data_IF_020690545408
#
_entry.id   IF_020690545408
#
_cell.length_a   1.000
_cell.length_b   1.000
_cell.length_c   1.000
_cell.angle_alpha   90.00
_cell.angle_beta   90.00
_cell.angle_gamma   90.00
#
_symmetry.space_group_name_H-M   'P 1'
#
loop_
_entity.id
_entity.type
_entity.pdbx_description
1 polymer ?
#
# COMPACT_ATOMS: atom_id res chain seq x y z
N UNK A 1 118.66 11.03 34.10
CA UNK A 1 119.26 11.26 34.32
C UNK A 1 119.26 11.34 35.98
N UNK A 2 120.28 10.96 36.54
CA UNK A 2 120.40 10.82 38.07
C UNK A 2 121.42 12.15 38.69
N UNK A 3 120.61 12.65 38.75
CA UNK A 3 121.36 14.52 40.05
C UNK A 3 120.73 13.83 41.91
N UNK A 4 121.86 13.67 42.34
CA UNK A 4 121.44 13.62 43.75
C UNK A 4 121.53 14.80 44.06
N UNK A 5 120.11 15.46 44.96
CA UNK A 5 120.56 16.06 45.81
C UNK A 5 120.46 15.62 47.15
N UNK A 6 121.28 15.34 48.22
CA UNK A 6 120.81 15.02 49.75
C UNK A 6 119.68 15.43 50.32
N UNK A 7 119.29 14.13 50.65
CA UNK A 7 117.99 13.71 51.76
C UNK A 7 118.84 14.91 52.98
N UNK A 8 118.33 15.82 53.45
CA UNK A 8 118.14 16.33 54.72
C UNK A 8 116.90 15.81 55.32
N UNK A 9 117.35 14.93 56.44
CA UNK A 9 116.44 14.15 57.18
C UNK A 9 115.59 15.99 57.70
N UNK A 10 114.33 16.01 57.47
CA UNK A 10 113.34 16.84 58.37
C UNK A 10 112.79 16.22 58.94
N UNK A 11 113.48 15.91 60.11
CA UNK A 11 113.06 14.81 61.50
C UNK A 11 111.46 15.91 61.54
N UNK A 12 110.32 15.11 61.36
CA UNK A 12 109.03 15.48 61.13
C UNK A 12 108.93 15.91 62.77
N UNK A 13 108.62 16.79 63.43
CA UNK A 13 108.67 17.46 64.34
C UNK A 13 107.24 16.11 65.28
N UNK A 14 107.76 15.92 66.25
CA UNK A 14 106.57 14.85 67.21
C UNK A 14 105.33 15.70 66.96
N UNK A 15 104.45 14.52 66.62
CA UNK A 15 102.96 15.51 66.85
C UNK A 15 102.09 15.92 68.34
N UNK A 16 101.60 16.80 68.36
CA UNK A 16 101.30 17.23 70.01
C UNK A 16 101.20 15.96 70.52
N UNK A 17 101.69 16.04 71.74
CA UNK A 17 101.45 15.10 72.50
C UNK A 17 100.29 15.61 73.50
N UNK A 18 98.93 14.52 73.42
CA UNK A 18 97.83 15.08 74.04
C UNK A 18 97.96 14.62 75.51
N UNK A 19 97.41 15.47 76.77
CA UNK A 19 96.98 14.82 77.53
C UNK A 19 96.70 13.42 77.73
N UNK A 20 96.45 12.64 78.83
CA UNK A 20 95.67 11.45 78.51
C UNK A 20 93.71 12.13 79.02
N UNK A 21 93.79 13.27 80.06
CA UNK A 21 92.34 13.58 79.46
C UNK A 21 91.91 13.64 78.13
N UNK A 22 92.80 14.50 76.94
CA UNK A 22 92.45 15.01 75.97
C UNK A 22 92.21 14.17 74.94
N UNK A 23 93.03 13.03 75.12
CA UNK A 23 93.03 11.76 74.60
C UNK A 23 91.50 10.67 74.73
N UNK A 24 91.71 10.40 75.77
CA UNK A 24 90.70 10.51 76.19
C UNK A 24 88.87 10.88 75.83
N UNK A 25 88.87 12.25 75.50
CA UNK A 25 87.91 13.38 75.23
C UNK A 25 87.63 13.30 74.03
N UNK A 26 88.77 13.22 73.23
CA UNK A 26 88.80 12.48 71.85
C UNK A 26 88.08 11.18 71.63
N UNK A 27 88.88 10.37 71.98
CA UNK A 27 88.08 8.82 71.78
C UNK A 27 87.19 8.59 71.77
N UNK A 28 86.14 9.78 73.45
CA UNK A 28 84.76 9.42 73.35
C UNK A 28 84.13 10.57 72.33
N UNK A 29 84.52 11.38 71.97
CA UNK A 29 84.14 12.23 71.04
C UNK A 29 83.77 11.50 69.54
N UNK A 30 84.62 11.14 69.16
CA UNK A 30 84.72 9.63 67.96
C UNK A 30 83.63 8.87 68.36
N UNK A 31 83.99 8.41 69.63
CA UNK A 31 82.66 6.66 70.09
C UNK A 31 81.87 7.52 69.96
N UNK A 32 81.23 8.94 70.65
CA UNK A 32 79.67 9.49 70.47
C UNK A 32 79.55 10.15 69.12
N UNK A 33 80.16 9.77 68.38
CA UNK A 33 80.19 10.75 66.52
C UNK A 33 79.85 9.29 65.80
N UNK A 34 80.12 8.36 66.11
CA UNK A 34 80.19 6.87 65.48
C UNK A 34 78.59 5.84 66.27
N UNK A 35 78.31 6.61 67.29
CA UNK A 35 77.26 6.55 68.01
C UNK A 35 75.90 7.21 67.23
N UNK A 36 76.51 8.22 67.39
CA UNK A 36 74.95 9.11 66.51
C UNK A 36 74.94 8.82 64.96
N UNK A 37 75.77 8.35 64.56
CA UNK A 37 76.08 8.41 62.92
C UNK A 37 75.50 6.59 62.96
N UNK A 38 75.47 5.58 63.71
CA UNK A 38 74.99 4.44 64.21
C UNK A 38 73.11 4.47 63.74
N UNK A 39 72.96 5.48 65.07
CA UNK A 39 71.53 5.34 65.19
C UNK A 39 70.82 6.26 63.98
N UNK A 40 71.25 7.37 63.59
CA UNK A 40 70.91 7.85 61.84
C UNK A 40 70.97 6.52 61.13
N UNK A 41 71.52 6.05 61.18
CA UNK A 41 71.61 5.06 59.54
C UNK A 41 70.90 4.04 59.85
N UNK A 42 70.55 3.61 61.52
CA UNK A 42 69.73 2.42 61.52
C UNK A 42 68.30 3.50 61.43
N UNK A 43 67.79 4.27 61.74
CA UNK A 43 67.04 5.18 61.52
C UNK A 43 66.98 5.18 60.20
N UNK A 44 67.39 5.40 59.27
CA UNK A 44 67.30 5.60 57.89
C UNK A 44 66.96 4.59 57.30
N UNK A 45 67.66 3.39 57.69
CA UNK A 45 67.30 1.17 57.19
C UNK A 45 65.62 1.34 57.12
N UNK A 46 65.70 1.45 58.21
CA UNK A 46 64.57 1.03 58.83
C UNK A 46 63.60 2.05 58.03
N UNK A 47 63.23 3.49 57.69
CA UNK A 47 62.51 4.40 57.16
C UNK A 47 62.75 3.78 55.89
N UNK A 48 63.90 3.47 54.98
CA UNK A 48 64.08 2.37 53.62
C UNK A 48 63.52 1.29 53.65
N UNK A 49 63.32 0.66 54.86
CA UNK A 49 62.57 -1.07 54.75
C UNK A 49 60.76 -0.74 55.09
N UNK A 50 60.49 0.56 55.60
CA UNK A 50 58.94 0.83 55.36
C UNK A 50 58.69 1.22 54.06
N UNK A 51 59.41 2.21 54.02
CA UNK A 51 59.16 2.93 52.36
C UNK A 51 58.62 1.69 51.25
N UNK A 52 60.30 0.98 51.40
CA UNK A 52 60.37 0.10 50.14
C UNK A 52 58.65 -0.92 50.59
N UNK A 53 58.49 -1.53 51.61
CA UNK A 53 57.75 -2.31 51.81
C UNK A 53 56.43 -1.87 51.60
N UNK A 54 56.02 -0.40 51.75
CA UNK A 54 54.42 0.34 51.50
C UNK A 54 54.74 0.96 49.97
N UNK A 55 55.52 0.67 49.41
CA UNK A 55 55.96 1.03 47.89
C UNK A 55 55.49 -0.39 47.25
N UNK A 56 56.11 -1.24 47.46
CA UNK A 56 55.80 -2.85 47.09
C UNK A 56 54.20 -2.82 46.83
N UNK A 57 53.68 -2.75 48.39
CA UNK A 57 52.07 -2.85 48.25
C UNK A 57 51.56 -2.24 47.72
N UNK A 58 51.60 -0.93 47.51
CA UNK A 58 50.96 0.21 46.81
C UNK A 58 51.44 -0.28 45.16
N UNK A 59 52.23 -0.30 44.80
CA UNK A 59 52.34 -0.48 43.37
C UNK A 59 51.67 -2.16 42.99
N UNK A 60 52.34 -2.91 43.55
CA UNK A 60 51.41 -4.44 43.39
C UNK A 60 49.68 -4.06 43.74
N UNK A 61 49.18 -3.45 44.57
CA UNK A 61 48.01 -3.10 44.41
C UNK A 61 47.24 -2.47 42.98
N UNK A 62 47.98 -1.22 42.82
CA UNK A 62 47.71 -0.14 42.30
C UNK A 62 47.73 -0.58 40.30
N UNK A 63 48.55 -1.61 40.02
CA UNK A 63 48.71 -2.45 39.82
C UNK A 63 47.86 -3.72 38.98
N UNK A 64 47.15 -4.18 40.00
CA UNK A 64 46.09 -5.17 40.20
C UNK A 64 44.61 -4.22 40.33
N UNK A 65 44.30 -3.22 40.57
CA UNK A 65 43.19 -2.49 40.66
C UNK A 65 43.11 -2.07 39.06
N UNK A 66 44.08 -1.47 37.89
CA UNK A 66 43.83 -1.01 37.21
C UNK A 66 43.74 -2.15 36.16
N UNK A 67 44.65 -3.58 36.21
CA UNK A 67 43.88 -4.25 35.42
C UNK A 67 42.55 -5.05 35.47
N UNK A 68 41.98 -5.23 36.70
CA UNK A 68 40.53 -5.25 37.01
C UNK A 68 39.30 -4.18 36.69
N UNK A 69 39.90 -2.66 36.83
CA UNK A 69 38.84 -1.96 35.64
C UNK A 69 39.47 -2.36 34.30
N UNK A 70 40.35 -2.48 33.41
CA UNK A 70 40.13 -2.94 31.96
C UNK A 70 39.53 -4.41 31.94
N UNK A 71 39.75 -5.17 32.92
CA UNK A 71 38.88 -6.51 32.33
C UNK A 71 37.24 -5.84 32.17
N UNK A 72 36.55 -5.21 33.57
CA UNK A 72 35.63 -4.83 33.67
C UNK A 72 35.27 -3.92 32.49
N UNK A 73 36.22 -2.99 32.13
CA UNK A 73 35.84 -1.97 30.59
C UNK A 73 35.63 -3.09 29.68
N UNK A 74 36.61 -4.29 29.37
CA UNK A 74 36.27 -4.72 28.19
C UNK A 74 34.81 -5.61 28.41
N UNK A 75 34.77 -6.10 29.23
CA UNK A 75 33.27 -7.07 29.26
C UNK A 75 31.98 -5.81 29.47
N UNK A 76 32.23 -4.95 29.83
CA UNK A 76 31.22 -3.55 29.53
C UNK A 76 30.81 -3.36 28.06
N UNK A 77 32.40 -2.66 27.26
CA UNK A 77 32.32 -2.48 25.69
C UNK A 77 31.73 -3.83 24.84
N UNK A 78 31.77 -4.54 25.41
CA UNK A 78 31.21 -6.25 24.67
C UNK A 78 29.87 -6.29 24.56
N UNK A 79 29.50 -6.19 26.19
CA UNK A 79 28.19 -5.50 26.43
C UNK A 79 27.19 -4.89 25.06
N UNK A 80 27.91 -3.85 25.47
CA UNK A 80 27.33 -2.67 24.35
C UNK A 80 27.30 -3.07 22.95
N UNK A 81 28.53 -3.60 22.83
CA UNK A 81 28.96 -3.93 20.91
C UNK A 81 27.68 -4.94 20.95
N UNK A 82 27.69 -5.94 21.64
CA UNK A 82 26.14 -7.09 21.37
C UNK A 82 24.86 -6.46 21.61
N UNK A 83 24.67 -5.53 22.47
CA UNK A 83 23.60 -4.15 22.25
C UNK A 83 23.20 -3.93 20.70
N UNK A 84 24.72 -3.45 20.70
CA UNK A 84 24.37 -2.79 18.93
C UNK A 84 24.39 -4.14 17.82
N UNK A 85 25.04 -4.82 18.19
CA UNK A 85 24.19 -6.04 17.08
C UNK A 85 22.86 -6.11 17.04
N UNK A 86 22.13 -6.52 18.10
CA UNK A 86 21.00 -6.98 18.14
C UNK A 86 19.94 -5.52 17.72
N UNK A 87 20.55 -4.84 17.89
CA UNK A 87 19.80 -3.60 17.54
C UNK A 87 19.68 -3.31 15.87
N UNK A 88 20.58 -3.09 15.39
CA UNK A 88 21.01 -3.16 13.92
C UNK A 88 20.22 -4.72 13.17
N UNK A 89 20.15 -6.04 13.95
CA UNK A 89 19.39 -6.93 13.45
C UNK A 89 18.08 -6.56 13.36
N UNK A 90 17.21 -5.52 14.66
CA UNK A 90 16.20 -5.56 14.55
C UNK A 90 15.90 -4.32 13.09
N UNK A 91 16.58 -3.74 13.01
CA UNK A 91 16.91 -2.03 12.30
C UNK A 91 16.35 -3.17 10.83
N UNK A 92 17.20 -4.07 11.06
CA UNK A 92 17.29 -4.59 9.53
C UNK A 92 16.31 -5.56 8.86
N UNK A 93 15.31 -6.38 10.21
CA UNK A 93 14.60 -6.91 9.75
C UNK A 93 13.17 -5.87 9.63
N UNK A 94 12.89 -4.74 10.26
CA UNK A 94 12.17 -4.14 9.91
C UNK A 94 12.10 -3.13 8.79
N UNK A 95 13.27 -2.92 7.94
CA UNK A 95 13.74 -2.15 6.85
C UNK A 95 13.29 -3.21 5.78
N UNK A 96 13.54 -4.63 6.16
CA UNK A 96 12.86 -5.68 4.97
C UNK A 96 11.60 -5.58 4.92
N UNK A 97 10.75 -5.55 6.07
CA UNK A 97 9.57 -5.48 6.27
C UNK A 97 8.86 -4.39 5.66
N UNK A 98 9.51 -3.24 5.91
CA UNK A 98 8.78 -1.78 5.06
C UNK A 98 9.07 -2.30 3.54
N UNK A 99 10.00 -2.49 3.39
CA UNK A 99 10.29 -2.65 1.28
C UNK A 99 9.08 -3.59 0.99
N UNK A 100 8.92 -4.72 1.81
CA UNK A 100 7.81 -5.81 1.09
C UNK A 100 6.27 -4.82 1.11
N UNK A 101 6.10 -4.20 2.33
CA UNK A 101 5.04 -3.12 2.09
C UNK A 101 4.85 -2.28 0.98
N UNK A 102 6.15 -1.71 0.78
CA UNK A 102 6.27 -0.45 -0.19
C UNK A 102 6.22 -1.35 -1.27
N UNK A 103 6.73 -2.46 -2.07
CA UNK A 103 6.27 -2.92 -3.01
C UNK A 103 4.44 -3.45 -3.08
N UNK A 104 4.18 -4.01 -2.23
CA UNK A 104 2.68 -4.19 -2.58
C UNK A 104 2.06 -3.12 -2.49
N UNK A 105 2.08 -1.40 -1.53
CA UNK A 105 1.46 -0.25 -1.99
C UNK A 105 1.80 0.12 -3.51
N UNK A 106 2.89 -0.11 -4.12
CA UNK A 106 3.00 0.09 -5.32
C UNK A 106 3.02 -0.72 -6.53
N UNK A 107 2.59 -1.90 -6.19
CA UNK A 107 2.06 -2.79 -7.06
C UNK A 107 -0.14 -2.26 -7.35
N UNK A 108 -0.18 -1.88 -5.84
CA UNK A 108 -1.65 -1.79 -6.02
C UNK A 108 -1.70 -0.36 -6.45
N UNK A 109 -0.87 0.70 -6.61
CA UNK A 109 -0.88 1.94 -6.89
C UNK A 109 -0.84 1.70 -8.51
N UNK A 110 -0.03 1.06 -9.21
CA UNK A 110 -0.15 0.68 -10.81
C UNK A 110 -1.88 -0.16 -11.10
N UNK A 111 -1.74 -1.23 -10.11
CA UNK A 111 -3.19 -1.49 -10.51
C UNK A 111 -4.55 -0.66 -10.47
N UNK A 112 -4.14 0.43 -9.59
CA UNK A 112 -5.49 1.60 -10.01
C UNK A 112 -5.31 2.45 -10.83
N UNK A 113 -4.24 3.10 -11.08
CA UNK A 113 -3.51 3.82 -12.03
C UNK A 113 -4.16 3.45 -13.22
N UNK A 114 -4.53 2.06 -14.03
CA UNK A 114 -4.78 1.09 -15.21
C UNK A 114 -6.43 1.10 -14.56
N UNK A 115 -7.34 0.97 -14.09
CA UNK A 115 -8.22 -0.01 -13.69
C UNK A 115 -8.56 2.15 -13.72
N UNK A 116 -8.77 3.64 -13.07
CA UNK A 116 -9.36 4.37 -13.49
C UNK A 116 -9.05 4.53 -14.47
N UNK A 117 -8.19 4.54 -15.77
CA UNK A 117 -8.27 4.24 -17.13
C UNK A 117 -8.86 3.78 -17.60
N UNK A 118 -9.32 2.80 -17.83
CA UNK A 118 -10.78 1.87 -18.19
C UNK A 118 -11.47 2.77 -17.46
N UNK A 119 -12.02 2.70 -16.24
CA UNK A 119 -13.30 3.78 -15.95
C UNK A 119 -13.38 4.93 -16.82
N UNK A 120 -11.95 5.86 -16.76
CA UNK A 120 -12.62 7.04 -17.87
C UNK A 120 -12.87 6.36 -19.14
N UNK A 121 -12.67 5.40 -20.07
CA UNK A 121 -12.50 4.73 -21.33
C UNK A 121 -14.64 4.35 -21.17
N UNK A 122 -14.86 4.16 -19.76
CA UNK A 122 -16.39 3.60 -19.96
C UNK A 122 -17.02 4.85 -20.09
N UNK A 123 -16.61 5.74 -19.31
CA UNK A 123 -17.46 7.51 -19.26
C UNK A 123 -17.38 8.02 -20.58
N UNK A 124 -16.20 7.36 -21.40
CA UNK A 124 -15.97 8.17 -22.95
C UNK A 124 -17.21 7.28 -23.98
N UNK A 125 -17.27 6.10 -23.42
CA UNK A 125 -18.01 5.15 -24.47
C UNK A 125 -19.22 5.81 -24.36
N UNK A 126 -19.81 5.93 -23.47
CA UNK A 126 -20.99 6.26 -22.89
C UNK A 126 -21.47 7.64 -23.68
N UNK A 127 -20.41 8.91 -23.33
CA UNK A 127 -20.35 10.12 -23.81
C UNK A 127 -20.87 9.94 -25.19
N UNK A 128 -20.31 8.61 -25.80
CA UNK A 128 -20.45 7.88 -27.73
C UNK A 128 -22.13 7.79 -28.16
N UNK A 129 -23.08 8.22 -27.03
CA UNK A 129 -24.05 7.89 -27.72
C UNK A 129 -25.06 8.99 -28.41
N UNK A 130 -25.82 8.58 -28.98
CA UNK A 130 -26.86 10.07 -30.17
C UNK A 130 -27.31 10.72 -28.56
N UNK A 131 -27.71 11.85 -29.06
CA UNK A 131 -28.28 12.77 -28.35
C UNK A 131 -30.04 12.78 -27.53
N UNK A 132 -30.26 11.64 -28.37
CA UNK A 132 -31.86 11.13 -27.49
C UNK A 132 -31.26 9.98 -26.61
N UNK A 133 -30.64 9.23 -26.43
CA UNK A 133 -29.91 8.26 -26.03
C UNK A 133 -28.89 8.86 -24.47
N UNK A 134 -28.43 9.86 -24.52
CA UNK A 134 -27.28 10.71 -23.71
C UNK A 134 -27.95 11.47 -22.46
N UNK A 135 -28.47 10.29 -21.73
CA UNK A 135 -28.82 10.72 -20.36
C UNK A 135 -28.24 10.37 -19.47
N UNK A 136 -28.86 11.66 -18.14
CA UNK A 136 -28.14 11.27 -16.88
C UNK A 136 -28.69 10.37 -16.15
N UNK A 137 -28.48 9.24 -16.07
CA UNK A 137 -28.80 8.00 -15.65
C UNK A 137 -27.87 7.77 -14.09
N UNK A 138 -28.28 6.67 -13.51
CA UNK A 138 -27.58 5.77 -12.60
C UNK A 138 -26.23 5.47 -12.92
N UNK A 139 -25.80 5.16 -13.79
CA UNK A 139 -25.08 4.59 -14.72
C UNK A 139 -23.76 5.62 -14.43
N UNK A 140 -24.43 6.73 -15.11
CA UNK A 140 -23.04 7.62 -15.41
C UNK A 140 -22.86 8.15 -13.92
N UNK A 141 -23.69 8.13 -13.13
CA UNK A 141 -23.25 9.33 -12.05
C UNK A 141 -22.68 8.05 -10.85
N UNK A 142 -23.02 6.60 -11.08
CA UNK A 142 -21.98 5.61 -10.35
C UNK A 142 -20.66 5.44 -10.72
N UNK A 143 -20.07 5.63 -12.50
CA UNK A 143 -19.17 5.66 -12.94
C UNK A 143 -18.46 7.00 -12.37
N UNK A 144 -18.48 7.86 -12.40
CA UNK A 144 -17.93 9.06 -11.93
C UNK A 144 -17.55 8.97 -10.45
N UNK A 145 -18.23 8.65 -9.84
CA UNK A 145 -18.02 8.53 -8.63
C UNK A 145 -17.18 7.67 -8.83
N UNK A 146 -17.24 6.57 -9.09
CA UNK A 146 -15.83 5.49 -9.20
C UNK A 146 -15.05 5.82 -9.41
N UNK A 147 -14.58 6.87 -10.70
CA UNK A 147 -13.28 7.40 -10.93
C UNK A 147 -12.90 8.28 -10.19
N UNK A 148 -13.71 9.18 -9.38
CA UNK A 148 -13.58 10.19 -8.12
C UNK A 148 -12.31 9.18 -7.09
N UNK A 149 -13.62 8.62 -6.69
CA UNK A 149 -12.84 7.57 -5.95
C UNK A 149 -11.40 6.81 -5.97
N UNK A 150 -11.05 6.25 -6.98
CA UNK A 150 -10.16 5.49 -7.76
C UNK A 150 -8.53 6.85 -7.68
N UNK A 151 -9.39 8.00 -8.32
CA UNK A 151 -8.04 8.81 -8.01
C UNK A 151 -7.72 9.48 -6.55
N UNK A 152 -8.66 9.68 -5.77
CA UNK A 152 -8.72 9.65 -4.16
C UNK A 152 -7.63 8.52 -3.95
N UNK A 153 -8.02 7.45 -4.56
CA UNK A 153 -7.72 6.28 -3.65
C UNK A 153 -5.79 5.91 -4.10
N UNK A 154 -5.50 6.66 -5.10
CA UNK A 154 -4.14 6.90 -6.11
C UNK A 154 -3.52 7.25 -5.44
N UNK A 155 -4.10 8.55 -5.08
CA UNK A 155 -3.42 9.97 -4.45
C UNK A 155 -3.04 9.52 -2.70
N UNK A 156 -3.73 9.15 -1.97
CA UNK A 156 -3.56 8.43 -0.72
C UNK A 156 -2.65 7.52 -1.09
N UNK A 157 -2.58 6.26 -1.86
CA UNK A 157 -1.38 5.66 -2.08
C UNK A 157 -0.07 6.43 -1.91
N UNK A 158 -0.19 6.89 -3.12
CA UNK A 158 0.63 7.77 -3.46
C UNK A 158 1.85 8.74 -2.08
N UNK A 159 0.83 9.07 -1.57
CA UNK A 159 1.22 9.74 -0.18
C UNK A 159 2.00 8.91 1.08
N UNK A 160 1.04 7.54 0.80
CA UNK A 160 1.43 6.45 2.01
C UNK A 160 2.95 6.03 1.32
N UNK A 161 3.20 5.95 -0.02
CA UNK A 161 4.18 5.86 -0.35
C UNK A 161 5.63 6.45 -0.13
N UNK A 162 5.42 7.60 -0.27
CA UNK A 162 6.30 8.80 0.23
C UNK A 162 6.51 8.46 1.62
N UNK A 163 5.54 8.60 2.91
CA UNK A 163 6.22 8.26 4.12
C UNK A 163 6.36 7.21 4.07
N UNK A 164 6.44 6.25 3.54
CA UNK A 164 7.41 4.50 3.51
C UNK A 164 8.89 5.12 2.99
N UNK A 165 9.36 5.71 2.16
CA UNK A 165 10.30 5.99 1.99
C UNK A 165 11.26 6.69 3.08
N UNK A 166 10.87 8.00 3.50
CA UNK A 166 10.97 8.38 4.49
C UNK A 166 11.53 7.68 5.92
N UNK A 167 10.25 6.96 5.99
CA UNK A 167 10.60 5.94 7.46
C UNK A 167 12.24 4.95 6.84
N UNK A 168 12.08 4.56 5.61
CA UNK A 168 13.01 3.65 5.52
C UNK A 168 14.50 4.50 5.41
N UNK A 169 14.27 5.57 4.90
CA UNK A 169 15.87 6.85 5.17
C UNK A 169 15.94 6.75 6.34
N UNK A 170 15.00 7.23 7.48
CA UNK A 170 15.76 6.96 8.79
C UNK A 170 15.95 5.86 9.41
N UNK A 171 15.57 4.45 9.09
CA UNK A 171 15.68 3.67 9.66
C UNK A 171 17.59 2.97 8.74
N UNK A 172 18.03 3.74 7.97
CA UNK A 172 19.36 3.26 6.90
C UNK A 172 20.05 4.39 8.08
N UNK A 173 19.62 5.53 8.39
CA UNK A 173 20.66 6.43 8.83
C UNK A 173 21.14 6.01 10.56
N UNK A 174 20.28 5.69 10.96
CA UNK A 174 20.21 5.04 12.41
C UNK A 174 21.19 3.69 12.57
N UNK A 175 21.02 3.03 11.41
CA UNK A 175 21.72 1.49 11.04
C UNK A 175 23.08 2.23 11.00
N UNK A 176 23.46 2.98 10.07
CA UNK A 176 24.93 3.55 9.79
C UNK A 176 25.56 3.92 11.39
N UNK A 177 24.86 4.32 11.86
CA UNK A 177 25.51 5.01 13.13
C UNK A 177 25.64 3.86 14.31
N UNK A 178 24.63 3.22 14.43
CA UNK A 178 24.75 1.62 15.29
C UNK A 178 25.95 0.82 14.69
N UNK A 179 26.09 0.51 13.11
CA UNK A 179 27.18 0.14 12.47
C UNK A 179 28.74 0.06 12.56
N UNK A 180 28.65 1.81 12.62
CA UNK A 180 29.79 3.01 13.07
C UNK A 180 30.58 2.62 14.62
N UNK A 181 29.40 2.32 15.28
CA UNK A 181 29.50 2.41 16.80
C UNK A 181 29.85 1.23 17.39
N UNK A 182 29.22 0.13 17.21
CA UNK A 182 29.70 -1.45 16.81
C UNK A 182 30.91 -1.64 16.54
N UNK A 183 32.06 -1.38 15.40
CA UNK A 183 32.68 -1.03 14.97
C UNK A 183 34.08 -0.68 15.73
N UNK A 184 33.50 0.95 16.17
CA UNK A 184 34.30 1.44 16.78
C UNK A 184 34.60 0.70 18.48
N UNK A 185 33.45 0.47 18.73
CA UNK A 185 33.35 -0.51 20.00
C UNK A 185 34.04 -1.68 20.21
N UNK A 186 34.33 -2.89 19.07
CA UNK A 186 35.23 -3.38 18.19
C UNK A 186 36.63 -3.69 18.70
N UNK A 187 37.09 -2.01 18.03
CA UNK A 187 38.01 -2.12 17.98
C UNK A 187 38.63 -1.52 19.69
N UNK A 188 37.73 -1.07 20.26
CA UNK A 188 38.08 -0.46 22.11
C UNK A 188 38.00 -1.36 22.65
N UNK A 189 37.60 -2.94 22.20
CA UNK A 189 37.79 -4.20 23.21
C UNK A 189 38.91 -4.58 22.61
N UNK A 190 39.37 -4.73 21.77
CA UNK A 190 40.97 -5.14 21.35
C UNK A 190 42.02 -4.71 21.79
N UNK A 191 41.63 -3.22 21.39
CA UNK A 191 42.82 -2.26 22.81
C UNK A 191 42.80 -2.93 23.94
N UNK A 192 42.18 -2.73 24.57
CA UNK A 192 41.97 -3.14 25.82
C UNK A 192 42.36 -4.31 26.27
N UNK A 193 41.98 -5.24 25.63
CA UNK A 193 42.50 -6.57 25.55
C UNK A 193 43.88 -6.64 25.56
N UNK A 194 44.65 -6.05 24.69
CA UNK A 194 46.27 -5.81 24.07
C UNK A 194 46.92 -5.63 25.40
N UNK A 195 46.02 -4.07 25.93
CA UNK A 195 46.94 -4.29 27.27
C UNK A 195 46.83 -4.55 28.26
N UNK A 196 45.66 -5.49 28.06
CA UNK A 196 46.11 -6.74 29.71
C UNK A 196 46.87 -7.96 29.08
N UNK A 197 47.06 -8.26 27.84
CA UNK A 197 48.43 -8.99 27.89
C UNK A 197 49.54 -8.78 27.81
N UNK A 198 49.94 -7.19 28.20
CA UNK A 198 51.45 -6.74 28.82
C UNK A 198 51.25 -7.00 29.78
N UNK A 199 53.11 -7.70 30.45
CA UNK A 199 53.34 -8.26 31.70
C UNK A 199 55.10 -7.08 31.85
N UNK A 200 55.81 -7.68 32.80
CA UNK A 200 57.04 -6.15 33.20
C UNK A 200 57.87 -7.10 31.71
N UNK A 201 57.62 -8.60 31.05
CA UNK A 201 58.74 -8.79 30.26
C UNK A 201 58.18 -8.78 29.01
N UNK A 202 57.51 -8.31 28.85
CA UNK A 202 57.23 -7.59 27.07
C UNK A 202 57.78 -6.51 26.66
N UNK A 203 58.18 -6.93 25.16
CA UNK A 203 59.26 -6.00 24.37
C UNK A 203 58.29 -4.82 24.32
N UNK A 204 59.41 -3.56 24.30
CA UNK A 204 58.68 -2.68 23.79
C UNK A 204 58.06 -1.85 25.27
N UNK A 205 58.15 -2.02 26.28
CA UNK A 205 58.18 -1.35 27.64
C UNK A 205 58.84 -0.49 27.27
N UNK A 206 58.48 1.19 27.52
CA UNK A 206 59.52 2.58 27.88
C UNK A 206 58.64 3.52 28.18
N UNK A 207 59.30 4.49 28.66
CA UNK A 207 59.04 5.63 29.20
C UNK A 207 58.18 6.26 27.59
N UNK A 208 57.29 6.89 27.49
CA UNK A 208 56.10 7.52 27.12
C UNK A 208 56.50 9.14 27.17
N UNK A 209 56.63 10.10 26.14
CA UNK A 209 56.31 11.45 26.09
C UNK A 209 55.03 11.76 26.63
N UNK A 210 54.54 12.73 27.47
CA UNK A 210 53.55 13.28 27.96
C UNK A 210 52.10 11.79 28.24
N UNK A 211 52.31 10.75 29.19
CA UNK A 211 51.83 10.13 29.47
C UNK A 211 50.22 10.60 30.13
N UNK A 212 50.39 11.34 30.70
CA UNK A 212 49.04 11.89 31.34
C UNK A 212 48.66 13.31 30.43
N UNK A 213 48.88 13.21 29.28
CA UNK A 213 48.09 14.32 28.51
C UNK A 213 46.41 13.69 28.03
N UNK A 214 45.57 14.68 28.56
CA UNK A 214 44.26 14.06 28.03
C UNK A 214 44.17 14.42 26.70
N UNK A 215 44.32 14.03 25.70
CA UNK A 215 43.78 14.21 23.90
C UNK A 215 42.34 14.66 24.43
N UNK A 216 42.36 16.31 23.26
CA UNK A 216 41.15 17.17 23.42
C UNK A 216 40.22 16.11 22.65
N UNK A 217 38.91 16.43 23.00
CA UNK A 217 37.71 15.60 22.98
C UNK A 217 37.82 14.22 23.53
N UNK A 218 38.49 14.07 24.09
CA UNK A 218 38.39 12.91 25.21
C UNK A 218 36.52 13.47 25.87
N UNK A 219 35.44 11.86 25.72
CA UNK A 219 34.74 11.77 26.84
C UNK A 219 34.73 11.62 28.31
N UNK A 220 33.86 12.42 28.86
CA UNK A 220 33.47 11.48 30.62
C UNK A 220 32.80 9.75 30.16
N UNK A 221 32.86 9.40 31.39
CA UNK A 221 32.31 8.44 31.71
C UNK A 221 30.92 8.22 30.98
N UNK A 222 29.84 9.46 31.93
CA UNK A 222 28.72 9.31 32.18
C UNK A 222 28.21 9.94 30.35
N UNK A 223 29.22 10.64 29.48
CA UNK A 223 28.62 11.58 28.33
C UNK A 223 28.72 9.86 27.22
N UNK A 224 29.77 9.06 27.51
CA UNK A 224 29.91 7.83 26.94
C UNK A 224 28.12 6.91 27.27
N UNK A 225 28.28 6.60 28.47
CA UNK A 225 27.14 6.04 28.80
C UNK A 225 25.81 6.56 27.98
N UNK A 226 25.65 7.69 28.15
CA UNK A 226 24.15 8.72 27.74
C UNK A 226 24.33 8.48 26.04
N UNK A 227 25.51 8.85 25.36
CA UNK A 227 25.27 8.51 24.28
C UNK A 227 24.53 7.36 23.73
N UNK A 228 25.25 5.72 24.29
CA UNK A 228 25.02 4.52 24.33
C UNK A 228 23.63 4.37 24.54
N UNK A 229 23.15 4.71 25.23
CA UNK A 229 21.70 4.97 25.68
C UNK A 229 20.31 5.36 24.47
N UNK A 230 21.10 6.37 24.21
CA UNK A 230 20.10 7.04 23.41
C UNK A 230 20.26 6.94 22.10
N UNK A 231 21.53 5.97 21.20
CA UNK A 231 21.56 5.62 19.97
C UNK A 231 20.85 4.36 19.98
N UNK A 232 20.63 3.22 21.36
CA UNK A 232 19.74 2.49 21.49
C UNK A 232 18.22 2.84 21.67
N UNK A 233 18.24 3.52 21.90
CA UNK A 233 16.51 3.99 22.09
C UNK A 233 16.02 4.67 21.14
N UNK A 234 16.77 5.50 20.40
CA UNK A 234 16.14 6.01 19.32
C UNK A 234 16.10 4.93 17.88
N UNK A 235 17.24 4.04 18.06
CA UNK A 235 16.81 2.68 16.92
C UNK A 235 15.62 1.96 17.31
N UNK A 236 15.68 1.79 18.87
CA UNK A 236 14.21 0.94 19.16
C UNK A 236 12.88 1.48 18.87
N UNK A 237 12.87 3.14 19.16
CA UNK A 237 11.49 3.92 18.96
C UNK A 237 11.46 4.05 17.41
N UNK A 238 12.59 3.52 16.85
CA UNK A 238 12.01 4.07 15.15
C UNK A 238 11.35 3.16 14.39
N UNK A 239 12.06 1.45 15.31
CA UNK A 239 11.46 0.38 14.51
C UNK A 239 10.26 0.32 15.42
N UNK A 240 9.65 0.32 16.39
CA UNK A 240 8.37 0.41 16.71
C UNK A 240 7.65 1.29 16.28
N UNK A 241 7.73 2.77 15.89
CA UNK A 241 7.19 3.13 15.36
C UNK A 241 6.85 2.82 14.20
N UNK A 242 7.54 2.47 12.72
CA UNK A 242 7.77 1.89 11.51
C UNK A 242 6.75 0.65 11.76
N UNK A 243 7.08 0.01 12.39
CA UNK A 243 6.18 -1.51 12.83
C UNK A 243 4.56 -1.23 12.93
N UNK A 244 4.62 -0.16 13.87
CA UNK A 244 3.00 0.16 13.86
C UNK A 244 2.56 1.15 12.59
N UNK A 245 2.99 1.85 11.96
CA UNK A 245 2.76 2.40 10.44
C UNK A 245 2.95 1.71 9.14
N UNK A 246 3.14 0.37 9.56
CA UNK A 246 3.48 -0.75 8.03
C UNK A 246 2.42 -1.46 8.36
N UNK A 247 1.51 -1.39 9.97
CA UNK A 247 -0.02 -2.48 10.22
C UNK A 247 -1.06 -0.94 9.70
N UNK A 248 -0.40 0.00 10.32
CA UNK A 248 -1.74 1.00 9.49
C UNK A 248 -1.64 1.25 8.18
N UNK A 249 -1.10 1.06 7.53
CA UNK A 249 -0.36 1.07 5.92
C UNK A 249 -1.57 0.07 5.34
N UNK A 250 -1.18 -1.66 6.01
CA UNK A 250 -1.97 -2.66 5.39
C UNK A 250 -3.14 -2.80 5.78
N UNK A 251 -3.60 -2.31 7.08
CA UNK A 251 -5.03 -1.93 7.12
C UNK A 251 -6.21 -0.96 6.44
N UNK A 252 -4.81 0.36 5.70
CA UNK A 252 -5.70 1.36 4.89
C UNK A 252 -5.68 0.95 3.72
N UNK A 253 -4.86 0.09 3.42
CA UNK A 253 -4.84 -0.25 1.80
C UNK A 253 -5.81 -1.21 1.65
N UNK A 254 -6.18 -2.34 2.59
CA UNK A 254 -7.40 -3.09 3.03
C UNK A 254 -8.75 -2.72 2.34
N UNK A 255 -8.81 -1.66 3.31
CA UNK A 255 -10.26 -0.40 3.58
C UNK A 255 -10.12 0.23 2.07
N UNK A 256 -9.50 0.64 1.48
CA UNK A 256 -9.49 1.57 0.18
C UNK A 256 -10.27 0.56 -0.62
N UNK A 257 -9.01 -0.91 -0.47
CA UNK A 257 -10.11 -1.90 -1.78
C UNK A 257 -11.66 -2.60 -1.52
N UNK A 258 -11.81 -2.51 0.03
CA UNK A 258 -13.15 -2.63 0.05
C UNK A 258 -14.17 -2.03 -0.34
N UNK A 259 -13.78 -0.72 -0.10
CA UNK A 259 -14.17 0.78 -0.41
C UNK A 259 -14.50 0.32 -2.03
N UNK A 260 -13.72 0.63 -2.79
CA UNK A 260 -13.50 0.00 -4.21
C UNK A 260 -14.33 -0.38 -4.87
N UNK A 261 -14.47 -1.28 -3.83
CA UNK A 261 -14.91 -3.25 -4.53
C UNK A 261 -16.43 -3.28 -4.35
N UNK A 262 -17.25 -2.23 -3.18
CA UNK A 262 -18.83 -1.96 -2.95
C UNK A 262 -18.47 -0.68 -4.10
N UNK A 263 -18.09 0.41 -4.33
CA UNK A 263 -18.57 0.92 -5.30
C UNK A 263 -18.70 0.41 -6.92
N UNK A 264 -17.76 -0.50 -7.27
CA UNK A 264 -17.69 -1.27 -8.29
C UNK A 264 -19.13 -2.31 -8.57
N UNK A 265 -19.45 -2.41 -7.45
CA UNK A 265 -20.59 -3.51 -7.19
C UNK A 265 -21.94 -2.69 -7.41
N UNK A 266 -22.21 -1.40 -6.85
CA UNK A 266 -22.98 -0.46 -7.42
C UNK A 266 -22.64 -0.27 -8.66
N UNK A 267 -21.84 0.45 -9.17
CA UNK A 267 -21.55 -0.02 -10.50
C UNK A 267 -22.02 -0.64 -11.76
N UNK A 268 -21.72 -1.78 -11.42
CA UNK A 268 -22.07 -2.82 -12.03
C UNK A 268 -23.48 -3.31 -12.12
N UNK A 269 -24.53 -2.95 -10.46
CA UNK A 269 -25.64 -3.11 -10.36
C UNK A 269 -26.54 -2.30 -11.38
N UNK A 270 -26.17 -0.96 -10.84
CA UNK A 270 -26.72 0.07 -12.19
C UNK A 270 -26.74 -0.16 -13.72
N UNK A 271 -25.31 -0.91 -13.95
CA UNK A 271 -25.01 -1.18 -15.61
C UNK A 271 -25.70 -1.94 -16.13
N UNK A 272 -26.09 -3.00 -15.39
CA UNK A 272 -27.54 -4.10 -15.52
C UNK A 272 -28.41 -4.02 -15.66
N UNK A 273 -28.63 -3.15 -14.86
CA UNK A 273 -30.08 -2.58 -14.51
C UNK A 273 -30.49 -1.70 -15.37
N UNK A 274 -29.92 -1.03 -16.10
CA UNK A 274 -30.11 -0.10 -17.25
C UNK A 274 -30.03 -0.90 -18.65
N UNK A 275 -28.94 -1.76 -18.65
CA UNK A 275 -29.14 -2.87 -20.50
C UNK A 275 -30.24 -3.64 -20.27
N UNK A 276 -30.75 -4.19 -19.15
CA UNK A 276 -32.11 -4.89 -18.84
C UNK A 276 -33.45 -4.26 -19.72
N UNK A 277 -33.42 -2.70 -18.81
CA UNK A 277 -34.07 -1.58 -19.57
C UNK A 277 -34.16 -0.77 -20.49
N UNK A 278 -32.77 -0.90 -21.21
CA UNK A 278 -32.13 -1.04 -22.59
C UNK A 278 -33.00 -1.77 -23.90
N UNK A 279 -32.79 -3.39 -23.05
CA UNK A 279 -33.43 -4.29 -23.83
C UNK A 279 -35.18 -4.09 -23.92
N UNK A 280 -35.20 -4.12 -22.99
CA UNK A 280 -36.71 -4.37 -22.57
C UNK A 280 -37.79 -3.07 -23.53
N UNK A 281 -36.90 -1.89 -23.80
CA UNK A 281 -37.24 -0.70 -24.59
C UNK A 281 -36.93 -1.44 -25.90
N UNK A 282 -35.85 -1.66 -26.54
CA UNK A 282 -35.92 -2.15 -27.85
C UNK A 282 -37.09 -2.80 -28.11
N UNK A 283 -37.38 -4.05 -27.45
CA UNK A 283 -38.08 -5.11 -28.27
C UNK A 283 -39.42 -4.76 -27.95
N UNK A 284 -39.88 -3.89 -27.11
CA UNK A 284 -40.84 -3.09 -27.00
C UNK A 284 -41.12 -2.36 -28.32
N UNK A 285 -40.45 -1.91 -28.96
CA UNK A 285 -40.11 -0.56 -30.03
C UNK A 285 -40.35 -2.06 -30.95
N UNK A 286 -39.52 -3.10 -31.22
CA UNK A 286 -39.31 -3.88 -32.15
C UNK A 286 -41.10 -4.47 -32.04
N UNK A 287 -41.45 -4.96 -31.49
CA UNK A 287 -42.85 -5.69 -31.48
C UNK A 287 -43.77 -4.52 -31.92
N UNK A 288 -43.96 -3.01 -31.37
CA UNK A 288 -44.35 -1.95 -31.83
C UNK A 288 -44.66 -1.46 -33.23
N UNK A 289 -43.54 -1.49 -34.00
CA UNK A 289 -43.07 -1.73 -35.43
C UNK A 289 -43.42 -2.87 -36.00
N UNK A 290 -43.61 -4.01 -35.56
CA UNK A 290 -44.45 -4.95 -36.45
C UNK A 290 -45.55 -4.95 -36.25
N UNK A 291 -46.48 -4.75 -35.11
CA UNK A 291 -48.09 -4.35 -34.93
C UNK A 291 -48.26 -3.50 -36.23
N UNK A 292 -47.81 -2.41 -36.55
CA UNK A 292 -47.87 -1.21 -37.12
C UNK A 292 -48.06 -1.59 -38.65
N UNK A 293 -47.02 -2.65 -38.37
CA UNK A 293 -47.13 -3.04 -40.43
C UNK A 293 -47.75 -4.00 -40.40
N UNK A 294 -48.14 -5.08 -40.02
CA UNK A 294 -49.10 -5.84 -40.01
C UNK A 294 -50.32 -5.07 -40.35
N UNK A 295 -51.18 -3.62 -39.23
CA UNK A 295 -52.08 -2.70 -39.92
C UNK A 295 -52.05 -2.06 -40.74
N UNK A 296 -50.50 -1.92 -41.34
CA UNK A 296 -50.55 -0.96 -43.01
C UNK A 296 -50.54 -2.23 -43.97
N UNK A 297 -50.21 -3.18 -43.88
CA UNK A 297 -50.74 -4.29 -44.98
C UNK A 297 -52.40 -4.54 -45.13
N UNK A 298 -53.03 -4.68 -43.22
CA UNK A 298 -54.53 -5.03 -43.51
C UNK A 298 -54.96 -3.50 -44.10
N UNK A 299 -54.81 -2.31 -43.98
CA UNK A 299 -55.42 -1.01 -44.65
C UNK A 299 -55.26 -1.13 -45.74
N UNK A 300 -54.05 -1.55 -46.84
CA UNK A 300 -53.96 -1.60 -47.80
C UNK A 300 -54.83 -2.73 -48.35
N UNK A 301 -54.91 -3.97 -47.61
CA UNK A 301 -55.96 -4.72 -48.59
C UNK A 301 -57.63 -4.13 -48.55
N UNK A 302 -57.89 -3.77 -47.57
CA UNK A 302 -59.10 -2.95 -47.36
C UNK A 302 -59.43 -1.86 -48.83
N UNK A 303 -58.47 -1.01 -48.34
CA UNK A 303 -58.59 0.22 -49.15
C UNK A 303 -58.35 -0.50 -51.08
N UNK A 304 -58.00 -1.57 -51.25
CA UNK A 304 -58.18 -2.14 -52.60
C UNK A 304 -59.36 -2.83 -52.61
N UNK A 305 -60.07 -3.17 -51.41
CA UNK A 305 -61.68 -4.02 -51.77
C UNK A 305 -63.05 -2.93 -52.09
N UNK A 306 -62.38 -1.89 -51.12
CA UNK A 306 -63.39 -0.70 -51.56
C UNK A 306 -62.68 0.27 -52.80
N UNK A 307 -61.79 0.21 -53.10
CA UNK A 307 -61.73 0.20 -54.67
C UNK A 307 -62.12 -0.40 -55.73
N UNK A 308 -62.20 -2.25 -55.59
CA UNK A 308 -63.32 -2.45 -56.44
C UNK A 308 -64.52 -2.47 -56.30
N UNK A 309 -64.75 -2.27 -54.94
CA UNK A 309 -66.51 -1.76 -54.52
C UNK A 309 -66.85 -0.51 -55.76
N UNK A 310 -66.27 0.69 -55.29
CA UNK A 310 -66.21 1.64 -56.17
C UNK A 310 -66.20 1.53 -57.35
N UNK A 311 -64.83 0.71 -58.22
CA UNK A 311 -65.42 0.32 -59.41
C UNK A 311 -66.65 -0.35 -60.26
N UNK A 312 -67.22 -1.23 -59.24
CA UNK A 312 -68.50 -1.88 -59.39
C UNK A 312 -69.63 -1.14 -59.36
N UNK A 313 -69.16 -0.29 -58.31
CA UNK A 313 -70.74 0.92 -58.08
C UNK A 313 -70.52 1.56 -59.22
N UNK A 314 -69.58 1.85 -60.02
CA UNK A 314 -69.56 2.73 -60.86
C UNK A 314 -70.18 1.74 -62.62
N UNK A 315 -69.61 0.50 -62.44
CA UNK A 315 -70.71 -0.43 -63.78
C UNK A 315 -71.83 -0.43 -63.21
N UNK A 316 -72.80 -0.50 -62.23
CA UNK A 316 -73.97 -0.62 -61.86
C UNK A 316 -74.60 1.00 -61.91
N UNK A 317 -73.95 1.80 -62.01
CA UNK A 317 -74.67 3.30 -62.11
C UNK A 317 -74.58 3.75 -63.47
N UNK A 318 -73.35 3.07 -64.37
CA UNK A 318 -73.48 2.79 -65.94
C UNK A 318 -75.14 2.21 -66.48
N UNK A 319 -75.18 0.92 -65.59
CA UNK A 319 -76.16 0.18 -66.33
C UNK A 319 -77.91 0.69 -66.12
N UNK A 320 -77.58 2.02 -64.67
CA UNK A 320 -79.11 2.38 -64.20
C UNK A 320 -78.88 3.67 -64.80
N UNK A 321 -78.01 4.64 -65.54
CA UNK A 321 -78.18 5.66 -66.23
C UNK A 321 -78.62 4.95 -68.07
N UNK A 322 -78.03 3.74 -68.32
CA UNK A 322 -78.34 3.58 -69.88
C UNK A 322 -79.57 3.08 -69.73
N UNK A 323 -80.59 2.13 -68.98
CA UNK A 323 -81.79 1.76 -68.47
C UNK A 323 -82.76 3.39 -68.53
N UNK A 324 -82.33 3.92 -67.45
CA UNK A 324 -83.08 5.54 -67.70
C UNK A 324 -83.49 6.47 -68.42
N UNK A 325 -81.97 6.19 -69.58
CA UNK A 325 -82.07 7.18 -71.26
C UNK A 325 -82.90 6.15 -71.98
N UNK A 326 -82.79 4.71 -71.57
CA UNK A 326 -83.88 3.87 -72.95
C UNK A 326 -85.54 4.25 -72.71
N UNK A 327 -85.61 4.17 -71.24
CA UNK A 327 -86.81 4.56 -70.64
C UNK A 327 -87.44 6.20 -71.15
N UNK A 328 -86.25 6.99 -71.13
CA UNK A 328 -86.63 8.23 -71.84
C UNK A 328 -87.44 8.03 -73.47
N UNK A 329 -86.83 7.34 -73.93
CA UNK A 329 -87.17 6.94 -75.67
C UNK A 329 -88.83 6.90 -75.63
N UNK A 330 -89.25 6.89 -74.35
CA UNK A 330 -91.10 6.36 -74.37
C UNK A 330 -91.62 7.39 -75.36
N UNK A 331 -92.68 7.16 -76.17
CA UNK A 331 -93.32 8.39 -76.90
C UNK A 331 -94.69 8.59 -76.01
N UNK A 332 -94.69 9.99 -76.25
CA UNK A 332 -95.87 10.54 -75.96
C UNK A 332 -96.63 10.13 -74.24
N UNK A 333 -98.04 9.59 -74.05
CA UNK A 333 -98.85 9.10 -72.79
C UNK A 333 -97.92 7.80 -72.51
N UNK A 334 -97.10 7.25 -72.93
CA UNK A 334 -96.09 6.30 -72.32
C UNK A 334 -94.88 6.70 -71.49
N UNK A 335 -94.62 7.89 -71.43
CA UNK A 335 -93.16 8.65 -71.03
C UNK A 335 -93.77 9.39 -70.02
N UNK A 336 -94.14 8.45 -69.08
CA UNK A 336 -94.32 7.73 -67.62
C UNK A 336 -93.80 7.87 -67.07
N UNK A 337 -93.62 8.80 -65.36
CA UNK A 337 -92.68 8.01 -64.37
C UNK A 337 -93.30 7.51 -63.57
N UNK A 338 -93.15 5.48 -64.42
CA UNK A 338 -94.38 4.48 -63.68
C UNK A 338 -93.25 4.39 -62.41
N UNK A 339 -93.25 2.77 -62.49
CA UNK A 339 -92.67 2.25 -60.97
C UNK A 339 -91.73 2.41 -61.03
N UNK A 340 -90.98 1.57 -62.68
CA UNK A 340 -89.72 1.01 -63.08
C UNK A 340 -89.18 2.77 -63.03
N UNK A 341 -89.34 3.50 -63.39
CA UNK A 341 -89.12 4.93 -64.21
C UNK A 341 -87.95 5.31 -62.56
N UNK A 342 -89.36 5.31 -61.41
CA UNK A 342 -89.43 5.65 -60.13
C UNK A 342 -88.10 5.38 -59.41
N UNK A 343 -88.05 3.81 -59.56
CA UNK A 343 -87.39 3.24 -58.47
C UNK A 343 -86.11 3.07 -59.51
N UNK A 344 -85.69 3.47 -60.38
CA UNK A 344 -83.93 3.56 -61.21
C UNK A 344 -83.54 5.02 -60.81
N UNK A 345 -84.66 5.77 -60.76
CA UNK A 345 -83.83 7.25 -60.23
C UNK A 345 -83.61 7.00 -58.91
N UNK A 346 -84.39 6.48 -58.11
CA UNK A 346 -83.76 6.35 -56.27
C UNK A 346 -82.60 5.42 -56.66
N UNK A 347 -82.59 4.49 -57.09
CA UNK A 347 -81.29 3.34 -57.20
C UNK A 347 -80.24 4.11 -57.60
N UNK A 348 -80.13 4.59 -59.03
CA UNK A 348 -78.87 6.18 -58.97
C UNK A 348 -78.68 6.68 -57.86
N UNK A 349 -79.75 7.43 -57.44
CA UNK A 349 -78.96 8.71 -56.19
C UNK A 349 -78.67 7.77 -55.49
N UNK A 350 -79.11 6.43 -54.89
CA UNK A 350 -78.33 6.01 -53.52
C UNK A 350 -76.93 5.27 -54.14
N UNK A 351 -76.70 4.55 -55.57
CA UNK A 351 -75.69 4.22 -55.76
C UNK A 351 -74.66 5.37 -55.79
N UNK A 352 -74.83 6.95 -56.36
CA UNK A 352 -74.30 8.14 -56.16
C UNK A 352 -73.91 8.00 -54.76
N UNK A 353 -74.70 8.21 -53.65
CA UNK A 353 -74.47 8.33 -52.67
C UNK A 353 -73.58 7.42 -51.98
N UNK A 354 -73.79 6.24 -52.27
CA UNK A 354 -72.90 5.26 -51.63
C UNK A 354 -71.31 4.84 -52.27
N UNK A 355 -70.88 5.36 -53.63
CA UNK A 355 -69.96 5.78 -54.58
C UNK A 355 -69.32 6.89 -53.38
N UNK A 356 -70.02 7.87 -53.35
CA UNK A 356 -69.49 9.08 -52.54
C UNK A 356 -68.99 8.87 -51.01
N UNK A 357 -69.71 8.45 -50.44
CA UNK A 357 -69.83 7.93 -49.46
C UNK A 357 -67.90 6.51 -49.02
N UNK A 358 -67.89 5.84 -50.30
CA UNK A 358 -66.78 5.39 -49.94
C UNK A 358 -65.50 5.52 -50.56
N UNK A 359 -65.64 6.75 -51.59
CA UNK A 359 -64.54 7.54 -51.89
C UNK A 359 -63.84 8.61 -50.41
N UNK A 360 -64.68 9.03 -49.39
CA UNK A 360 -64.43 10.00 -48.67
C UNK A 360 -63.50 8.95 -47.83
N UNK A 361 -64.21 7.64 -47.79
CA UNK A 361 -63.66 6.78 -46.69
C UNK A 361 -62.31 6.16 -47.18
N UNK A 362 -62.16 6.46 -48.16
CA UNK A 362 -60.78 5.96 -49.04
C UNK A 362 -59.75 6.83 -48.75
N UNK A 363 -60.40 8.51 -49.07
CA UNK A 363 -59.29 9.45 -49.29
C UNK A 363 -58.58 9.42 -47.16
N UNK A 364 -59.94 9.39 -46.13
CA UNK A 364 -59.37 9.34 -45.01
C UNK A 364 -58.63 7.93 -44.47
N UNK A 365 -58.71 7.33 -45.31
CA UNK A 365 -57.47 5.98 -45.15
C UNK A 365 -56.20 6.37 -45.58
N UNK A 366 -56.12 6.91 -46.84
CA UNK A 366 -54.94 7.74 -47.53
C UNK A 366 -54.41 8.14 -46.81
N UNK A 367 -54.86 8.93 -46.09
CA UNK A 367 -54.35 9.79 -44.86
C UNK A 367 -54.03 9.12 -43.84
N UNK A 368 -54.54 7.92 -43.16
CA UNK A 368 -54.19 7.47 -42.15
C UNK A 368 -52.87 6.50 -42.23
N UNK A 369 -52.78 5.82 -43.56
CA UNK A 369 -51.63 5.39 -44.03
C UNK A 369 -50.27 6.08 -44.03
N UNK A 370 -50.71 7.52 -45.09
CA UNK A 370 -49.24 8.69 -44.73
C UNK A 370 -48.66 8.55 -43.21
N UNK A 371 -49.67 8.65 -42.86
CA UNK A 371 -48.89 9.29 -41.01
C UNK A 371 -48.49 7.82 -40.27
N UNK A 372 -49.18 6.63 -40.55
CA UNK A 372 -49.00 5.05 -39.91
C UNK A 372 -47.40 4.85 -40.67
N UNK A 373 -46.94 5.53 -41.85
CA UNK A 373 -45.29 4.78 -42.59
C UNK A 373 -44.70 6.09 -41.69
N UNK A 374 -44.87 7.75 -41.96
CA UNK A 374 -44.19 8.49 -40.65
C UNK A 374 -43.93 7.88 -39.46
N UNK A 375 -44.98 7.00 -38.60
CA UNK A 375 -44.78 6.34 -37.53
C UNK A 375 -43.96 5.62 -37.31
N UNK A 376 -44.06 4.40 -38.63
CA UNK A 376 -43.17 3.39 -38.91
C UNK A 376 -42.10 4.09 -39.37
N UNK A 377 -41.14 4.75 -39.61
CA UNK A 377 -39.83 5.81 -40.20
C UNK A 377 -39.74 6.03 -38.61
N UNK A 378 -40.24 6.79 -37.90
CA UNK A 378 -40.01 7.46 -36.49
C UNK A 378 -39.58 6.02 -35.47
N UNK A 379 -40.47 4.96 -35.54
CA UNK A 379 -39.86 4.12 -34.84
C UNK A 379 -38.65 3.04 -35.39
N UNK A 380 -38.32 2.77 -36.42
CA UNK A 380 -37.34 2.60 -36.73
C UNK A 380 -35.91 3.25 -36.64
N UNK A 381 -36.19 4.76 -36.51
CA UNK A 381 -35.03 5.10 -36.28
C UNK A 381 -34.93 5.52 -34.39
N UNK A 382 -36.12 5.66 -33.67
CA UNK A 382 -35.80 5.29 -31.95
C UNK A 382 -35.21 3.54 -31.55
N UNK A 383 -35.77 2.71 -32.56
CA UNK A 383 -35.39 1.45 -32.64
C UNK A 383 -33.39 1.15 -32.54
N UNK A 384 -33.00 1.99 -33.92
CA UNK A 384 -31.31 1.90 -34.07
C UNK A 384 -31.30 2.90 -33.18
N UNK A 385 -31.19 3.69 -32.54
CA UNK A 385 -30.98 4.52 -31.33
C UNK A 385 -30.74 3.50 -30.09
N UNK A 386 -31.93 2.93 -29.72
CA UNK A 386 -31.90 2.04 -28.82
C UNK A 386 -31.14 1.15 -28.72
N UNK A 387 -30.88 0.33 -30.13
CA UNK A 387 -29.73 -0.40 -30.02
C UNK A 387 -28.07 -0.51 -29.88
N UNK A 388 -28.02 0.66 -30.44
CA UNK A 388 -26.56 1.35 -30.39
C UNK A 388 -26.73 1.48 -29.12
N UNK A 389 -27.42 2.28 -28.20
CA UNK A 389 -26.82 2.87 -27.36
C UNK A 389 -27.06 1.25 -26.26
N UNK A 390 -27.80 0.29 -26.42
CA UNK A 390 -27.46 -1.03 -25.84
C UNK A 390 -26.26 -1.84 -25.87
N UNK A 391 -25.41 -1.88 -27.26
CA UNK A 391 -24.42 -2.15 -27.70
C UNK A 391 -23.14 -1.42 -27.20
N UNK A 392 -23.14 0.20 -27.32
CA UNK A 392 -22.06 0.95 -26.38
C UNK A 392 -22.09 0.40 -24.65
N UNK A 393 -23.46 -0.06 -23.58
CA UNK A 393 -23.19 -0.86 -22.68
C UNK A 393 -23.02 -1.96 -22.73
N UNK A 394 -22.92 -2.70 -23.25
CA UNK A 394 -21.99 -3.97 -23.26
C UNK A 394 -21.01 -3.90 -23.59
N UNK A 395 -20.27 -3.27 -24.31
CA UNK A 395 -18.98 -3.09 -24.64
C UNK A 395 -18.24 -2.14 -23.60
N UNK A 396 -18.91 -1.31 -22.47
CA UNK A 396 -18.67 -0.43 -21.37
C UNK A 396 -18.75 -2.08 -20.22
N UNK A 397 -19.82 -2.91 -20.58
CA UNK A 397 -19.57 -4.04 -19.54
C UNK A 397 -18.43 -4.27 -19.73
N UNK A 398 -17.83 -5.52 -21.05
CA UNK A 398 -16.82 -6.10 -21.34
C UNK A 398 -15.08 -5.46 -20.94
N UNK A 399 -15.13 -4.29 -20.97
CA UNK A 399 -14.26 -3.28 -20.81
C UNK A 399 -13.88 -3.40 -19.45
N UNK A 400 -14.58 -2.90 -18.41
CA UNK A 400 -14.93 -3.13 -17.05
C UNK A 400 -14.96 -4.83 -16.94
N UNK A 401 -15.20 -5.61 -17.04
CA UNK A 401 -14.94 -7.05 -16.97
C UNK A 401 -13.47 -7.24 -17.36
N UNK A 402 -12.89 -7.27 -18.46
CA UNK A 402 -11.16 -7.15 -19.19
C UNK A 402 -10.45 -6.85 -17.99
N UNK A 403 -10.87 -6.11 -17.14
CA UNK A 403 -9.89 -5.41 -15.92
C UNK A 403 -9.93 -6.12 -14.72
N UNK A 404 -10.89 -7.55 -14.58
CA UNK A 404 -11.36 -8.25 -13.10
C UNK A 404 -9.72 -8.69 -13.43
N UNK A 405 -9.04 -8.72 -12.32
CA UNK A 405 -7.69 -9.49 -11.84
C UNK A 405 -8.62 -11.04 -12.02
N UNK A 406 -8.07 -11.97 -12.44
CA UNK A 406 -8.13 -13.10 -12.74
C UNK A 406 -8.45 -13.89 -11.33
N UNK A 407 -9.27 -13.83 -10.82
CA UNK A 407 -9.72 -14.24 -9.17
C UNK A 407 -8.05 -14.68 -8.36
N UNK A 408 -7.30 -13.68 -7.86
CA UNK A 408 -6.15 -14.09 -7.20
C UNK A 408 -6.50 -15.37 -6.10
N UNK A 409 -6.45 -16.77 -6.50
CA UNK A 409 -6.30 -17.32 -5.14
C UNK A 409 -5.02 -17.31 -4.33
N UNK A 410 -5.35 -15.91 -3.72
CA UNK A 410 -4.07 -16.01 -2.63
C UNK A 410 -5.47 -16.84 -1.21
N UNK A 411 -5.19 -17.53 -0.97
CA UNK A 411 -4.64 -18.73 -0.32
C UNK A 411 -5.08 -18.15 1.57
N UNK A 412 -6.54 -18.68 1.93
CA UNK A 412 -6.42 -19.35 3.04
C UNK A 412 -5.24 -19.80 3.38
N UNK A 413 -4.58 -18.87 4.63
CA UNK A 413 -3.56 -19.69 5.40
C UNK A 413 -3.65 -19.04 6.97
N UNK A 414 -4.69 -20.14 7.38
CA UNK A 414 -4.23 -20.83 8.66
C UNK A 414 -4.25 -19.89 9.86
N UNK A 415 -5.34 -20.20 10.74
CA UNK A 415 -5.77 -20.60 11.52
C UNK A 415 -6.55 -21.10 11.97
N UNK A 416 -6.70 -22.13 12.08
CA UNK A 416 -7.24 -23.56 12.29
C UNK A 416 -6.43 -23.67 13.14
N UNK A 417 -6.98 -23.54 14.81
CA UNK A 417 -6.12 -24.06 15.83
C UNK A 417 -6.41 -25.71 15.81
N UNK A 418 -5.81 -26.73 15.57
CA UNK A 418 -6.17 -28.20 16.09
C UNK A 418 -6.52 -28.49 17.54
N UNK A 419 -7.47 -28.57 17.54
CA UNK A 419 -8.32 -29.43 18.96
C UNK A 419 -8.98 -30.67 18.48
N UNK A 420 -8.39 -32.08 18.27
CA UNK A 420 -8.76 -33.04 17.95
C UNK A 420 -8.97 -33.63 19.88
N UNK A 421 -10.40 -33.93 19.84
CA UNK A 421 -10.82 -34.84 21.23
C UNK A 421 -10.09 -36.06 21.39
N UNK A 422 -8.74 -36.09 22.28
CA UNK A 422 -8.72 -37.57 23.01
C UNK A 422 -9.72 -38.03 23.12
N UNK A 423 -9.66 -39.50 22.70
CA UNK A 423 -10.45 -40.90 22.55
C UNK A 423 -9.65 -41.25 23.70
N UNK A 424 -9.68 -41.47 25.22
CA UNK A 424 -8.83 -42.33 25.87
C UNK A 424 -9.90 -43.39 26.44
N UNK A 425 -9.10 -44.58 25.42
CA UNK A 425 -9.81 -45.94 25.91
C UNK A 425 -9.58 -46.27 27.15
N UNK A 426 -10.63 -46.97 28.10
CA UNK A 426 -10.43 -47.42 29.42
C UNK A 426 -9.64 -49.11 29.14
N UNK A 427 -9.28 -49.78 30.14
CA UNK A 427 -8.41 -51.01 30.03
C UNK A 427 -9.20 -51.53 31.34
N UNK A 428 -10.13 -53.03 30.61
CA UNK A 428 -10.38 -54.06 31.58
C UNK A 428 -9.98 -54.25 32.68
N UNK A 429 -11.03 -54.54 33.30
CA UNK A 429 -11.15 -55.87 34.54
C UNK A 429 -12.14 -56.42 35.03
N UNK A 430 -11.50 -58.00 34.15
CA UNK A 430 -12.30 -59.16 35.12
C UNK A 430 -13.61 -59.71 34.83
N UNK A 431 -14.01 -60.81 34.89
CA UNK A 431 -15.23 -61.43 34.40
C UNK A 431 -15.57 -62.71 36.32
N UNK A 432 -17.02 -63.29 36.38
CA UNK A 432 -17.69 -63.92 36.99
C UNK A 432 -18.52 -63.55 38.21
N UNK A 433 -19.63 -63.76 37.86
CA UNK A 433 -20.42 -64.73 39.02
C UNK A 433 -21.57 -64.98 38.57
N UNK A 434 -21.83 -66.54 38.58
CA UNK A 434 -23.34 -67.17 38.22
C UNK A 434 -24.55 -66.75 39.77
N UNK A 435 -26.00 -66.54 38.93
CA UNK A 435 -27.19 -67.17 39.36
C UNK A 435 -28.07 -66.45 39.07
N UNK A 436 -29.37 -67.51 38.65
CA UNK A 436 -30.46 -67.85 38.42
C UNK A 436 -31.13 -66.88 37.91
#
# INVERSE_FOLDING_TARGET
>A
MWRSTGMKSRFLKPGPRYTQPDWSFNNNLVTKKSELQRALAYQINQDLHCARGDATTQIRWATWSTKDHLTNRVEELGHWQSQSADSIGRVDQEMAALVKVKAIAERCLQEKVLYRQVLRECVALRDGRTAAELVHDDVEAELKREVELAEEIIHLIQQKIHLVLDNLWSLKDVRTQLMADHRDKGEAVKLNKHCLTFDLQSPNLGYKYQPCHIVKGTLTYDQWVAYCKRLKQTAEKLVLDCSYFRGNLQYTLSKLMNALETQRCASDFCLRKRLNELSRARDALEWEKQQLKETVVDLVKEMQKVERQIMNSGSEQQLAHTRLDILAQRANYELCMDQPHIALLKENKNLRKNTFGLQNKLLLSQKTLESMHMTLFTLGYKLEAKSRALDIDRRCQEVRQSLLPLRGSTVVTANTSAQEPLALLSPLSSPSSFRN
#
